data_IF_725422373969
#
_entry.id   IF_725422373969
#
_cell.length_a   1.000
_cell.length_b   1.000
_cell.length_c   1.000
_cell.angle_alpha   90.00
_cell.angle_beta   90.00
_cell.angle_gamma   90.00
#
_symmetry.space_group_name_H-M   'P 1'
#
loop_
_entity.id
_entity.type
_entity.pdbx_description
1 polymer ?
#
# COMPACT_ATOMS: atom_id res chain seq x y z
N UNK A 1 21.31 -8.52 38.18
CA UNK A 1 20.89 -7.64 37.11
C UNK A 1 21.10 -9.03 35.72
N UNK A 2 19.84 -9.11 35.44
CA UNK A 2 20.04 -10.19 34.09
C UNK A 2 21.07 -9.70 33.12
N UNK A 3 21.83 -10.93 32.64
CA UNK A 3 22.78 -10.42 31.64
C UNK A 3 21.54 -10.71 30.08
N UNK A 4 22.30 -9.81 29.07
CA UNK A 4 21.13 -9.76 28.02
C UNK A 4 22.00 -10.23 26.89
N UNK A 5 21.12 -11.12 25.88
CA UNK A 5 22.02 -11.18 24.63
C UNK A 5 21.92 -10.16 23.49
N UNK A 6 23.62 -9.89 23.78
CA UNK A 6 23.63 -8.37 22.54
C UNK A 6 23.99 -9.59 21.21
N UNK A 7 23.83 -8.70 20.03
CA UNK A 7 24.34 -9.07 18.55
C UNK A 7 24.71 -7.42 17.81
N UNK A 8 25.23 -7.88 17.27
CA UNK A 8 26.20 -7.02 16.30
C UNK A 8 25.08 -6.31 15.51
N UNK A 9 24.95 -4.88 15.38
CA UNK A 9 23.88 -4.20 14.91
C UNK A 9 24.59 -3.01 14.26
N UNK A 10 24.72 -2.68 12.49
CA UNK A 10 24.47 -1.69 11.75
C UNK A 10 23.05 -1.45 11.30
N UNK A 11 23.40 0.04 11.43
CA UNK A 11 21.67 0.61 10.86
C UNK A 11 22.27 0.70 9.29
N UNK A 12 21.58 0.54 8.38
CA UNK A 12 21.37 0.74 6.57
C UNK A 12 20.81 1.84 6.03
N UNK A 13 19.93 2.55 6.86
CA UNK A 13 18.76 3.20 6.67
C UNK A 13 19.04 4.38 6.37
N UNK A 14 20.26 4.96 6.07
CA UNK A 14 20.76 6.23 5.38
C UNK A 14 19.96 6.75 4.34
N UNK A 15 19.68 5.68 3.41
CA UNK A 15 19.23 6.37 1.98
C UNK A 15 17.53 6.63 2.47
N UNK A 16 17.56 6.19 3.46
CA UNK A 16 15.66 6.97 3.34
C UNK A 16 15.98 7.65 4.82
N UNK A 17 17.41 8.57 5.07
CA UNK A 17 17.36 10.09 6.37
C UNK A 17 16.91 11.48 5.40
N UNK A 18 18.13 11.15 4.37
CA UNK A 18 18.07 12.78 3.41
C UNK A 18 16.31 13.41 2.95
N UNK A 19 16.32 14.05 3.62
CA UNK A 19 14.97 14.93 3.12
C UNK A 19 15.48 15.77 1.67
N UNK A 20 14.23 15.34 0.99
CA UNK A 20 15.13 16.31 -0.66
C UNK A 20 15.06 18.12 -0.07
N UNK A 21 15.98 18.64 -0.49
CA UNK A 21 16.43 19.87 -0.69
C UNK A 21 15.57 20.81 -1.62
N UNK A 22 14.77 19.92 -2.65
CA UNK A 22 14.23 21.15 -3.79
C UNK A 22 12.99 19.98 -3.86
N UNK A 23 11.98 21.10 -3.69
CA UNK A 23 10.17 20.79 -3.66
C UNK A 23 9.49 21.13 -4.85
N UNK A 24 10.70 21.53 -5.98
CA UNK A 24 9.77 22.24 -7.18
C UNK A 24 9.92 20.75 -8.48
N UNK A 25 10.43 20.34 -8.08
CA UNK A 25 10.49 19.09 -9.04
C UNK A 25 8.67 17.89 -9.32
N UNK A 26 9.07 17.48 -10.60
CA UNK A 26 7.60 17.10 -10.29
C UNK A 26 7.48 15.59 -10.37
N UNK A 27 6.61 14.89 -9.98
CA UNK A 27 6.65 13.47 -9.32
C UNK A 27 7.17 12.65 -11.05
N UNK A 28 6.88 12.82 -12.06
CA UNK A 28 7.05 12.15 -13.11
C UNK A 28 8.65 11.33 -13.11
N UNK A 29 9.25 12.14 -12.81
CA UNK A 29 11.11 11.66 -12.29
C UNK A 29 10.45 10.07 -11.54
N UNK A 30 9.75 10.36 -10.46
CA UNK A 30 9.99 8.91 -10.08
C UNK A 30 9.20 7.71 -10.55
N UNK A 31 8.20 8.05 -11.40
CA UNK A 31 7.85 6.70 -11.98
C UNK A 31 8.58 6.35 -13.44
N UNK A 32 9.27 7.35 -13.73
CA UNK A 32 10.35 7.32 -14.71
C UNK A 32 11.15 6.13 -14.30
N UNK A 33 12.06 6.88 -13.38
CA UNK A 33 13.18 5.63 -12.49
C UNK A 33 12.37 4.57 -12.35
N UNK A 34 11.49 4.41 -11.61
CA UNK A 34 11.08 2.81 -10.79
C UNK A 34 10.51 1.94 -12.41
N UNK A 35 9.64 2.34 -13.38
CA UNK A 35 9.59 2.06 -14.78
C UNK A 35 10.99 0.95 -15.15
N UNK A 36 12.23 2.06 -15.19
CA UNK A 36 13.70 1.96 -16.05
C UNK A 36 13.72 0.56 -15.30
N UNK A 37 13.80 0.77 -13.69
CA UNK A 37 14.80 -0.17 -12.77
C UNK A 37 13.78 -1.32 -12.39
N UNK A 38 12.52 -1.63 -13.24
CA UNK A 38 11.60 -2.63 -12.97
C UNK A 38 11.80 -3.44 -14.82
N UNK A 39 12.17 -2.60 -15.69
CA UNK A 39 11.92 -3.40 -16.98
C UNK A 39 13.32 -4.37 -17.12
N UNK A 40 14.37 -3.52 -16.62
CA UNK A 40 15.48 -5.00 -16.38
C UNK A 40 15.11 -6.40 -15.50
N UNK A 41 14.38 -5.82 -14.78
CA UNK A 41 14.16 -7.57 -13.82
C UNK A 41 12.41 -8.46 -14.80
N UNK A 42 11.63 -7.35 -15.23
CA UNK A 42 11.03 -7.81 -16.09
C UNK A 42 11.33 -8.58 -17.39
N UNK A 43 12.57 -7.86 -17.86
CA UNK A 43 13.08 -8.68 -19.22
C UNK A 43 13.55 -10.14 -19.34
N UNK A 44 14.14 -10.25 -17.92
CA UNK A 44 14.35 -11.41 -17.21
C UNK A 44 13.66 -12.34 -16.92
N UNK A 45 12.56 -11.97 -16.38
CA UNK A 45 11.49 -13.01 -16.03
C UNK A 45 10.28 -13.07 -17.74
N UNK A 46 10.52 -12.21 -18.26
CA UNK A 46 10.04 -13.09 -19.19
C UNK A 46 10.68 -13.36 -20.15
N UNK A 47 11.82 -13.58 -20.07
CA UNK A 47 12.46 -14.47 -21.14
C UNK A 47 12.64 -16.15 -20.41
N UNK A 48 12.61 -15.95 -19.43
CA UNK A 48 12.27 -17.52 -18.32
C UNK A 48 10.87 -17.74 -18.46
N UNK A 49 10.02 -17.14 -18.43
CA UNK A 49 8.46 -17.91 -18.58
C UNK A 49 8.07 -17.76 -19.68
N UNK A 50 8.38 -17.00 -20.93
CA UNK A 50 8.04 -16.96 -22.30
C UNK A 50 9.17 -17.34 -23.29
N UNK A 51 10.05 -17.03 -22.55
CA UNK A 51 10.86 -17.19 -24.06
C UNK A 51 10.94 -15.88 -25.21
N UNK A 52 11.68 -16.28 -26.02
CA UNK A 52 11.60 -15.19 -27.63
C UNK A 52 10.83 -15.46 -27.91
N UNK A 53 9.53 -16.22 -27.71
CA UNK A 53 8.22 -16.59 -28.70
C UNK A 53 7.61 -15.46 -28.97
N UNK A 54 7.55 -14.27 -28.03
CA UNK A 54 7.17 -13.14 -27.99
C UNK A 54 7.75 -11.77 -27.83
N UNK A 55 7.53 -11.06 -29.15
CA UNK A 55 8.51 -9.66 -29.34
C UNK A 55 8.17 -8.53 -27.96
N UNK A 56 8.81 -8.11 -27.05
CA UNK A 56 8.84 -6.99 -26.31
C UNK A 56 8.40 -5.94 -26.96
N UNK A 57 7.58 -5.11 -26.99
CA UNK A 57 7.14 -3.82 -27.68
C UNK A 57 7.00 -2.83 -26.67
N UNK A 58 6.79 -1.47 -26.78
CA UNK A 58 6.95 -0.24 -25.79
C UNK A 58 5.70 -0.30 -26.57
N UNK A 59 4.59 0.57 -26.36
CA UNK A 59 3.44 0.66 -26.63
C UNK A 59 3.01 1.66 -27.25
N UNK A 60 3.40 2.75 -28.03
CA UNK A 60 3.76 3.16 -28.89
C UNK A 60 4.16 2.60 -30.27
N UNK A 61 4.26 1.43 -30.54
CA UNK A 61 4.86 0.84 -32.04
C UNK A 61 3.43 -0.29 -31.84
N UNK A 62 2.29 -0.41 -31.06
CA UNK A 62 1.85 -1.46 -31.26
C UNK A 62 0.68 -1.34 -32.52
N UNK A 63 0.39 -0.40 -32.48
CA UNK A 63 -0.37 0.31 -33.72
C UNK A 63 0.25 0.07 -34.83
N UNK A 64 1.58 0.26 -35.13
CA UNK A 64 2.59 0.64 -36.49
C UNK A 64 2.59 -0.88 -37.01
N UNK A 65 3.35 -1.83 -35.76
CA UNK A 65 3.83 -3.34 -35.85
C UNK A 65 2.82 -4.10 -36.05
N UNK A 66 1.83 -4.38 -35.65
CA UNK A 66 0.15 -5.09 -35.68
C UNK A 66 0.77 -6.38 -35.56
N UNK A 67 1.68 -6.89 -34.30
CA UNK A 67 1.69 -7.82 -33.79
C UNK A 67 0.76 -8.73 -32.96
N UNK A 68 0.41 -9.96 -33.41
CA UNK A 68 -0.49 -11.34 -33.25
C UNK A 68 -0.29 -11.41 -31.82
N UNK A 69 0.18 -11.82 -31.39
CA UNK A 69 0.35 -11.30 -29.65
C UNK A 69 1.91 -10.78 -29.08
N UNK A 70 2.34 -9.76 -28.31
CA UNK A 70 2.98 -9.13 -27.53
C UNK A 70 3.18 -9.42 -26.41
N UNK A 71 4.69 -8.63 -26.16
CA UNK A 71 4.87 -8.58 -24.46
C UNK A 71 4.91 -6.92 -24.32
N UNK A 72 4.28 -6.73 -23.83
CA UNK A 72 4.40 -5.17 -23.06
C UNK A 72 4.70 -4.68 -21.83
N UNK A 73 5.66 -3.68 -21.59
CA UNK A 73 6.35 -3.66 -20.19
C UNK A 73 5.69 -2.32 -19.88
N UNK A 74 4.89 -2.04 -18.23
CA UNK A 74 4.54 -0.96 -18.37
C UNK A 74 4.11 -0.97 -16.49
N UNK A 75 3.81 0.91 -15.95
CA UNK A 75 2.83 0.68 -15.28
C UNK A 75 1.31 1.00 -14.88
N UNK A 76 0.92 -0.27 -14.04
CA UNK A 76 -0.71 -0.40 -14.19
C UNK A 76 -1.16 1.42 -13.54
N UNK A 77 -1.69 1.47 -14.11
CA UNK A 77 -2.83 2.88 -13.62
C UNK A 77 -4.30 2.43 -13.69
N UNK A 78 -4.71 2.55 -12.36
CA UNK A 78 -6.20 2.31 -11.75
C UNK A 78 -6.61 3.44 -11.82
N UNK A 79 -8.03 3.28 -12.87
CA UNK A 79 -8.90 4.82 -12.73
C UNK A 79 -9.65 4.46 -11.73
N UNK A 80 -9.66 4.98 -10.90
CA UNK A 80 -10.88 4.85 -9.82
C UNK A 80 -11.67 5.61 -9.64
N UNK A 81 -13.26 5.48 -9.80
CA UNK A 81 -14.39 6.32 -10.04
C UNK A 81 -14.62 7.09 -8.40
N UNK A 82 -14.19 6.69 -7.27
CA UNK A 82 -14.20 6.87 -6.21
C UNK A 82 -13.10 7.69 -5.28
N UNK A 83 -12.09 7.57 -6.42
CA UNK A 83 -10.88 8.57 -5.99
C UNK A 83 -11.23 10.05 -5.87
N UNK A 84 -10.75 10.41 -3.93
CA UNK A 84 -10.83 12.20 -4.21
C UNK A 84 -9.64 12.83 -5.36
N UNK A 85 -10.38 14.04 -5.78
CA UNK A 85 -9.88 15.11 -6.77
C UNK A 85 -10.37 16.25 -5.73
N UNK A 86 -8.49 17.18 -5.75
CA UNK A 86 -8.68 18.10 -5.45
C UNK A 86 -9.43 19.18 -6.29
N UNK A 87 -9.40 18.80 -7.86
CA UNK A 87 -9.70 19.66 -8.63
C UNK A 87 -11.63 19.86 -8.59
N UNK A 88 -11.98 18.45 -8.54
CA UNK A 88 -13.58 18.35 -8.14
C UNK A 88 -13.93 19.25 -6.75
N UNK A 89 -13.31 19.16 -5.77
CA UNK A 89 -13.45 19.58 -4.21
C UNK A 89 -13.32 21.30 -4.43
N UNK A 90 -12.14 21.73 -5.63
CA UNK A 90 -12.45 23.04 -5.65
C UNK A 90 -13.75 23.84 -6.05
N UNK A 91 -13.90 22.62 -7.11
CA UNK A 91 -14.84 23.46 -8.11
C UNK A 91 -16.50 22.95 -6.79
N UNK A 92 -16.38 22.24 -6.36
CA UNK A 92 -17.76 22.01 -5.70
C UNK A 92 -17.31 22.69 -4.39
N UNK A 93 -16.72 23.98 -4.05
CA UNK A 93 -16.32 24.01 -2.77
C UNK A 93 -17.11 25.42 -2.71
N UNK A 94 -17.72 25.85 -3.62
CA UNK A 94 -18.83 27.07 -4.11
C UNK A 94 -20.50 26.37 -3.56
N UNK A 95 -20.40 25.34 -3.37
CA UNK A 95 -21.65 24.57 -3.07
C UNK A 95 -21.61 23.89 -1.94
N UNK A 96 -22.55 23.69 -0.81
CA UNK A 96 -22.00 23.44 0.93
C UNK A 96 -22.43 21.99 0.60
N UNK A 97 -21.24 21.63 1.76
CA UNK A 97 -21.06 20.27 2.87
C UNK A 97 -20.53 19.19 1.68
N UNK A 98 -19.12 19.06 1.90
CA UNK A 98 -18.25 18.05 1.42
C UNK A 98 -18.02 16.81 2.39
N UNK A 99 -18.95 15.75 1.68
CA UNK A 99 -19.11 14.72 1.71
C UNK A 99 -17.58 13.61 2.19
N UNK A 100 -17.60 13.33 2.99
CA UNK A 100 -16.23 12.22 3.04
C UNK A 100 -16.38 10.93 2.06
N UNK A 101 -15.82 11.31 0.83
CA UNK A 101 -15.05 10.67 0.14
C UNK A 101 -13.93 9.67 0.38
N UNK A 102 -14.72 8.41 0.97
CA UNK A 102 -13.56 7.22 0.93
C UNK A 102 -12.99 6.51 -0.72
N UNK A 103 -12.15 6.64 -0.67
CA UNK A 103 -11.52 5.67 -1.71
C UNK A 103 -11.66 4.63 -1.40
N UNK A 104 -12.66 3.75 -1.41
CA UNK A 104 -13.04 2.64 -2.02
C UNK A 104 -12.46 1.71 -3.27
N UNK A 105 -12.48 0.26 -3.55
CA UNK A 105 -12.52 -0.25 -4.69
C UNK A 105 -13.61 -0.24 -5.59
N UNK A 106 -14.09 0.21 -6.32
CA UNK A 106 -15.05 0.13 -7.11
C UNK A 106 -15.34 -1.18 -8.34
N UNK A 107 -16.43 -1.87 -8.62
CA UNK A 107 -16.02 -3.20 -9.15
C UNK A 107 -16.05 -2.08 -10.65
N UNK A 108 -16.35 -0.69 -11.00
CA UNK A 108 -16.35 -0.21 -12.44
C UNK A 108 -15.01 0.61 -13.12
N UNK A 109 -14.32 -0.01 -12.08
CA UNK A 109 -12.60 0.69 -12.06
C UNK A 109 -12.25 -0.27 -13.01
N UNK A 110 -11.03 1.12 -13.70
CA UNK A 110 -10.96 0.44 -14.87
C UNK A 110 -9.37 0.45 -14.91
N UNK A 111 -8.95 -0.30 -15.36
CA UNK A 111 -6.97 -0.59 -15.72
C UNK A 111 -6.33 -0.18 -16.80
N UNK A 112 -5.42 0.60 -16.82
CA UNK A 112 -4.77 1.19 -17.70
C UNK A 112 -2.97 0.52 -17.61
N UNK A 113 -2.26 0.16 -18.78
CA UNK A 113 -0.72 0.35 -18.81
C UNK A 113 -0.24 1.33 -19.33
N UNK A 114 0.38 1.79 -18.87
CA UNK A 114 1.03 3.17 -19.10
C UNK A 114 2.74 3.20 -19.21
N UNK A 115 3.20 3.31 -20.25
CA UNK A 115 4.70 3.63 -20.79
C UNK A 115 5.05 4.89 -20.35
N UNK A 116 6.64 5.39 -21.21
CA UNK A 116 7.00 6.49 -21.25
C UNK A 116 6.11 7.86 -21.89
N UNK A 117 5.22 7.03 -23.07
CA UNK A 117 4.41 8.18 -23.94
C UNK A 117 3.29 8.32 -23.77
N UNK A 118 2.79 6.94 -23.71
CA UNK A 118 1.26 6.31 -23.77
C UNK A 118 0.13 5.76 -22.95
N UNK A 119 -0.52 5.47 -23.24
CA UNK A 119 -1.06 4.00 -22.57
C UNK A 119 -2.63 3.59 -22.93
N UNK A 120 -2.62 1.76 -22.45
CA UNK A 120 -3.51 1.29 -22.67
C UNK A 120 -4.85 1.06 -21.70
N UNK A 121 -5.89 0.58 -22.30
CA UNK A 121 -6.81 0.32 -21.46
C UNK A 121 -7.45 -1.02 -21.21
N UNK A 122 -6.73 -1.74 -20.14
CA UNK A 122 -6.52 -3.58 -20.25
C UNK A 122 -8.26 -4.12 -20.50
N UNK A 123 -8.43 -4.83 -20.97
CA UNK A 123 -9.23 -5.99 -20.62
C UNK A 123 -8.94 -7.56 -20.84
N UNK A 124 -9.65 -8.63 -20.33
CA UNK A 124 -9.30 -9.60 -20.58
C UNK A 124 -8.74 -10.67 -19.22
N UNK A 125 -7.79 -11.15 -19.06
CA UNK A 125 -7.54 -12.40 -18.09
C UNK A 125 -6.59 -11.44 -17.10
N UNK A 126 -7.32 -10.08 -16.35
CA UNK A 126 -6.69 -9.03 -15.49
C UNK A 126 -7.90 -8.70 -13.99
N UNK A 127 -7.11 -8.92 -12.99
CA UNK A 127 -8.25 -8.46 -11.62
C UNK A 127 -7.97 -7.00 -11.56
N UNK A 128 -9.30 -6.45 -11.49
CA UNK A 128 -9.10 -4.78 -11.53
C UNK A 128 -9.11 -4.91 -9.70
N UNK A 129 -9.72 -5.68 -8.71
CA UNK A 129 -9.90 -5.85 -7.51
C UNK A 129 -8.22 -5.96 -6.84
N UNK A 130 -7.47 -6.86 -7.10
CA UNK A 130 -6.55 -7.14 -6.92
C UNK A 130 -5.28 -6.05 -7.11
N UNK A 131 -5.14 -5.57 -8.40
CA UNK A 131 -4.18 -4.96 -9.00
C UNK A 131 -4.49 -3.07 -7.89
N UNK A 132 -3.54 -2.55 -7.94
CA UNK A 132 -3.43 -1.02 -7.49
C UNK A 132 -2.61 -0.45 -8.62
N UNK A 133 -2.54 1.20 -8.66
CA UNK A 133 -1.87 2.17 -9.15
C UNK A 133 -0.48 1.95 -8.68
N UNK A 134 0.57 2.27 -9.96
CA UNK A 134 1.71 2.47 -9.67
C UNK A 134 2.84 0.65 -9.55
N UNK A 135 2.00 -0.24 -9.31
CA UNK A 135 2.76 -1.49 -10.20
C UNK A 135 3.20 -1.73 -11.49
N UNK A 136 4.74 -1.78 -12.00
CA UNK A 136 4.92 -2.24 -13.01
C UNK A 136 5.12 -3.65 -13.14
N UNK A 137 4.59 -4.17 -14.07
CA UNK A 137 4.36 -5.66 -15.05
C UNK A 137 4.55 -5.51 -16.50
N UNK A 138 4.88 -7.17 -16.83
CA UNK A 138 4.99 -7.40 -18.51
C UNK A 138 3.47 -8.06 -18.49
N UNK A 139 2.83 -7.50 -19.58
CA UNK A 139 1.49 -7.82 -20.05
C UNK A 139 1.95 -8.73 -21.51
N UNK A 140 1.19 -10.49 -21.11
CA UNK A 140 1.33 -11.15 -22.83
C UNK A 140 0.03 -10.75 -23.31
N UNK A 141 -0.36 -10.36 -24.41
CA UNK A 141 -1.98 -10.00 -25.37
C UNK A 141 -1.46 -9.77 -26.68
N UNK A 142 -2.77 -8.99 -26.87
CA UNK A 142 -3.00 -8.23 -28.50
C UNK A 142 -3.66 -6.74 -28.11
N UNK A 143 -3.13 -6.32 -29.15
CA UNK A 143 -3.97 -5.19 -29.45
C UNK A 143 -5.23 -5.43 -30.01
N UNK A 144 -6.21 -4.91 -29.28
CA UNK A 144 -7.79 -4.70 -30.25
C UNK A 144 -8.27 -3.79 -31.31
N UNK A 145 -7.18 -2.64 -31.20
CA UNK A 145 -7.38 -1.41 -31.89
C UNK A 145 -7.94 -0.16 -30.57
N UNK A 146 -8.18 1.08 -30.67
CA UNK A 146 -9.19 1.94 -30.36
C UNK A 146 -8.00 2.10 -28.43
N UNK A 147 -7.12 1.92 -28.11
CA UNK A 147 -6.29 2.08 -27.41
C UNK A 147 -6.69 1.13 -26.49
N UNK A 148 -7.00 -0.45 -26.46
CA UNK A 148 -7.25 -1.15 -25.39
C UNK A 148 -6.64 -2.70 -26.41
N UNK A 149 -5.79 -3.18 -24.84
CA UNK A 149 -5.13 -4.25 -24.94
C UNK A 149 -5.57 -5.46 -24.59
N UNK A 150 -5.72 -6.41 -25.14
CA UNK A 150 -6.62 -7.67 -24.52
C UNK A 150 -5.46 -8.98 -23.55
N UNK A 151 -5.47 -8.81 -22.79
CA UNK A 151 -4.43 -9.85 -21.79
C UNK A 151 -4.80 -10.87 -21.61
N UNK A 152 -3.81 -11.87 -21.96
CA UNK A 152 -4.14 -13.42 -21.49
C UNK A 152 -3.19 -13.55 -20.69
N UNK A 153 -2.59 -13.49 -20.39
CA UNK A 153 -1.53 -13.47 -19.25
C UNK A 153 -0.61 -12.36 -18.81
N UNK A 154 0.21 -12.39 -17.32
CA UNK A 154 0.73 -11.01 -16.66
C UNK A 154 1.84 -11.86 -15.85
N UNK A 155 3.27 -11.03 -15.07
CA UNK A 155 3.72 -11.20 -14.36
C UNK A 155 4.26 -10.14 -14.09
N UNK A 156 4.68 -10.28 -12.77
CA UNK A 156 5.71 -9.50 -12.15
C UNK A 156 6.79 -9.66 -11.88
N UNK A 157 7.59 -8.80 -11.42
CA UNK A 157 9.44 -9.00 -10.96
C UNK A 157 8.89 -9.95 -10.14
N UNK A 158 10.46 -10.88 -9.76
CA UNK A 158 9.93 -11.43 -8.69
C UNK A 158 10.90 -10.82 -7.60
N UNK A 159 11.22 -11.75 -6.58
CA UNK A 159 11.93 -11.31 -5.46
C UNK A 159 13.54 -11.17 -5.63
N UNK A 160 14.05 -10.20 -5.13
CA UNK A 160 15.52 -9.87 -5.83
C UNK A 160 15.76 -11.07 -4.27
N UNK A 161 17.50 -11.83 -4.97
CA UNK A 161 18.32 -12.78 -4.12
C UNK A 161 18.15 -12.78 -3.15
N UNK A 162 17.84 -13.89 -2.07
CA UNK A 162 17.47 -13.70 -0.66
C UNK A 162 19.28 -13.70 0.06
N UNK A 163 19.51 -12.64 1.04
CA UNK A 163 20.81 -12.86 1.28
C UNK A 163 20.43 -14.19 2.55
N UNK A 164 21.55 -14.89 2.39
CA UNK A 164 21.56 -16.05 3.28
C UNK A 164 21.54 -15.72 5.03
N UNK A 165 20.56 -16.50 5.54
CA UNK A 165 20.26 -16.23 6.94
C UNK A 165 21.49 -16.36 8.18
N UNK A 166 21.86 -15.69 9.20
CA UNK A 166 23.00 -15.74 9.94
C UNK A 166 22.73 -16.66 10.86
N UNK A 167 23.59 -18.25 10.75
CA UNK A 167 23.02 -19.25 11.53
C UNK A 167 23.71 -18.80 13.29
N UNK A 168 22.91 -18.91 14.27
CA UNK A 168 23.28 -18.68 15.36
C UNK A 168 23.16 -20.34 16.12
N UNK A 169 23.61 -19.98 17.21
CA UNK A 169 24.17 -21.24 17.89
C UNK A 169 22.71 -21.23 19.22
N UNK A 170 22.16 -20.06 19.56
CA UNK A 170 21.66 -19.60 20.25
C UNK A 170 20.32 -19.15 19.87
N UNK A 171 18.95 -19.05 20.75
CA UNK A 171 17.74 -18.35 20.12
C UNK A 171 18.02 -16.64 20.54
N UNK A 172 17.89 -16.07 19.69
CA UNK A 172 17.94 -14.49 19.96
C UNK A 172 16.31 -13.79 19.18
N UNK A 173 15.90 -13.44 20.09
CA UNK A 173 14.64 -12.72 20.16
C UNK A 173 14.80 -11.69 19.69
N UNK A 174 13.72 -10.89 19.08
CA UNK A 174 13.44 -9.31 18.51
C UNK A 174 12.19 -8.91 18.77
N UNK A 175 11.63 -8.21 19.52
CA UNK A 175 10.27 -7.44 20.17
C UNK A 175 9.96 -6.44 19.08
N UNK A 176 8.52 -6.79 18.49
CA UNK A 176 8.07 -6.09 17.13
C UNK A 176 6.80 -5.19 18.06
N UNK A 177 6.64 -4.15 18.19
CA UNK A 177 5.56 -3.37 18.80
C UNK A 177 5.28 -2.32 17.65
N UNK A 178 3.67 -1.34 17.83
CA UNK A 178 3.39 -0.48 17.01
C UNK A 178 2.03 -0.37 17.16
N UNK A 179 1.67 1.17 17.13
CA UNK A 179 0.23 1.27 17.46
C UNK A 179 0.04 1.53 18.70
N UNK A 180 0.86 2.37 19.74
CA UNK A 180 0.63 2.46 21.16
C UNK A 180 -0.45 3.46 21.39
N UNK A 181 -0.58 4.41 20.37
CA UNK A 181 -1.61 5.41 20.61
C UNK A 181 -1.28 6.46 21.89
N UNK A 182 -0.76 6.54 22.53
CA UNK A 182 -0.52 7.59 24.14
C UNK A 182 -1.49 8.27 24.30
N UNK A 183 -2.30 8.53 23.21
CA UNK A 183 -3.45 9.57 23.30
C UNK A 183 -4.73 8.74 24.19
N UNK A 184 -4.82 7.78 23.94
CA UNK A 184 -5.78 6.64 23.80
C UNK A 184 -5.17 5.57 25.35
N UNK A 185 -3.81 6.31 25.77
CA UNK A 185 -3.44 5.32 26.99
C UNK A 185 -3.85 4.60 28.22
N UNK A 186 -5.50 5.39 27.88
CA UNK A 186 -6.55 4.86 29.11
C UNK A 186 -6.72 3.28 28.70
N UNK A 187 -6.53 3.17 27.80
CA UNK A 187 -7.28 1.75 27.19
C UNK A 187 -6.55 0.68 27.32
N UNK A 188 -4.96 0.80 27.60
CA UNK A 188 -4.08 0.01 27.21
C UNK A 188 -3.12 0.24 28.41
N UNK A 189 -3.25 1.11 29.05
CA UNK A 189 -1.86 1.58 29.72
C UNK A 189 -1.46 0.42 31.22
N UNK A 190 -2.45 -0.36 31.64
CA UNK A 190 -1.79 -1.38 32.65
C UNK A 190 -1.30 -2.44 31.65
N UNK A 191 -1.82 -2.74 30.74
CA UNK A 191 -0.75 -3.92 29.49
C UNK A 191 0.07 -3.31 28.96
N UNK A 192 0.39 -2.43 29.08
CA UNK A 192 1.83 -1.66 28.65
C UNK A 192 2.45 -1.67 29.78
N UNK A 193 2.41 -1.25 31.00
CA UNK A 193 2.84 -1.81 32.09
C UNK A 193 3.21 -2.89 32.82
N UNK A 194 2.40 -3.85 32.25
CA UNK A 194 2.61 -5.23 32.33
C UNK A 194 3.54 -5.72 31.31
N UNK A 195 3.77 -5.62 29.95
CA UNK A 195 4.31 -5.77 29.43
C UNK A 195 5.92 -5.20 29.56
N UNK A 196 6.16 -3.93 29.88
CA UNK A 196 7.20 -3.28 30.61
C UNK A 196 7.88 -4.19 31.50
N UNK A 197 6.93 -4.49 32.31
CA UNK A 197 7.53 -5.70 33.94
C UNK A 197 7.67 -7.05 33.48
N UNK A 198 7.25 -7.41 32.23
CA UNK A 198 7.87 -8.65 31.37
C UNK A 198 8.81 -8.42 30.90
N UNK A 199 9.20 -7.50 30.07
CA UNK A 199 10.67 -7.02 29.36
C UNK A 199 11.92 -6.63 30.35
N UNK A 200 11.52 -5.90 31.14
CA UNK A 200 12.21 -5.98 31.95
C UNK A 200 13.00 -7.30 33.17
N UNK A 201 12.05 -8.52 33.12
CA UNK A 201 12.28 -9.62 33.79
C UNK A 201 11.83 -9.91 35.25
N UNK A 202 11.08 -8.83 35.50
CA UNK A 202 10.60 -8.55 36.90
C UNK A 202 9.33 -10.08 37.22
N UNK A 203 8.46 -10.47 35.79
CA UNK A 203 7.53 -11.50 35.73
C UNK A 203 7.97 -12.64 35.91
N UNK A 204 9.53 -13.07 36.11
CA UNK A 204 10.06 -14.46 36.81
C UNK A 204 10.32 -14.91 35.37
N UNK A 205 10.47 -14.58 34.06
CA UNK A 205 10.46 -14.66 32.86
C UNK A 205 12.38 -14.47 32.50
N UNK A 206 12.91 -14.80 33.10
CA UNK A 206 14.87 -14.45 33.08
C UNK A 206 15.48 -14.93 32.18
N UNK A 207 15.10 -16.23 31.27
CA UNK A 207 15.22 -17.04 30.40
C UNK A 207 14.91 -16.74 28.93
N UNK A 208 13.65 -16.25 29.32
CA UNK A 208 13.68 -15.86 27.81
C UNK A 208 14.12 -14.02 27.03
N UNK A 209 13.46 -13.38 28.50
CA UNK A 209 13.91 -11.88 28.63
C UNK A 209 15.17 -11.83 28.57
N UNK A 210 16.00 -12.64 28.60
CA UNK A 210 17.53 -12.67 28.62
C UNK A 210 17.77 -12.69 27.32
N UNK A 211 17.21 -13.47 26.46
CA UNK A 211 17.82 -13.36 25.05
C UNK A 211 17.11 -12.65 23.69
N UNK A 212 15.82 -11.67 24.59
CA UNK A 212 15.47 -10.19 23.73
C UNK A 212 16.64 -9.34 23.79
N UNK A 213 17.26 -9.07 22.29
CA UNK A 213 18.34 -8.24 22.38
C UNK A 213 17.82 -7.03 21.58
N UNK A 214 16.67 -6.75 20.78
CA UNK A 214 16.07 -5.41 20.41
C UNK A 214 14.47 -5.37 20.98
N UNK A 215 13.77 -4.30 20.59
CA UNK A 215 12.82 -3.46 20.80
C UNK A 215 12.71 -2.76 19.66
N UNK A 216 11.87 -3.11 18.79
CA UNK A 216 11.18 -2.26 17.42
C UNK A 216 10.18 -1.30 17.26
N UNK A 217 9.53 -0.18 17.79
CA UNK A 217 8.60 0.23 17.70
C UNK A 217 8.17 0.94 16.36
N UNK A 218 7.10 0.16 15.59
CA UNK A 218 6.89 0.88 13.85
C UNK A 218 5.80 1.42 14.11
N UNK A 219 6.01 3.02 14.48
CA UNK A 219 5.23 4.08 14.20
C UNK A 219 3.87 3.81 15.29
N UNK A 220 2.78 4.76 14.13
CA UNK A 220 1.90 4.97 15.28
C UNK A 220 1.34 5.34 16.68
N UNK A 221 2.95 5.34 17.68
CA UNK A 221 2.67 5.49 18.97
C UNK A 221 2.43 6.72 19.57
N UNK A 222 1.94 7.57 18.84
CA UNK A 222 1.14 9.48 18.91
C UNK A 222 0.46 9.02 18.21
N UNK A 223 -0.74 9.50 18.10
CA UNK A 223 -2.25 10.74 17.68
C UNK A 223 -2.20 11.91 17.84
N UNK A 224 -2.46 12.69 16.93
CA UNK A 224 -2.24 14.55 17.05
C UNK A 224 -4.07 14.86 16.99
N UNK A 225 -5.32 13.98 17.21
CA UNK A 225 -5.82 14.00 17.73
C UNK A 225 -6.93 12.96 18.42
N UNK A 226 -7.15 13.43 19.86
CA UNK A 226 -8.16 12.52 20.65
C UNK A 226 -9.60 12.01 19.69
N UNK A 227 -9.65 11.11 19.24
CA UNK A 227 -11.22 10.72 19.18
C UNK A 227 -12.35 11.92 19.36
N UNK A 228 -12.57 12.31 17.77
CA UNK A 228 -13.80 12.99 17.74
C UNK A 228 -14.95 11.85 17.84
N UNK A 229 -15.49 11.72 19.00
CA UNK A 229 -16.72 10.95 19.33
C UNK A 229 -17.90 11.87 18.37
N UNK A 230 -17.87 11.27 16.99
CA UNK A 230 -19.13 11.38 16.30
C UNK A 230 -20.23 10.96 17.32
N UNK A 231 -20.56 11.69 18.39
CA UNK A 231 -22.01 11.44 18.69
C UNK A 231 -23.09 11.23 18.04
N UNK A 232 -22.85 9.38 17.49
CA UNK A 232 -24.31 9.20 17.17
C UNK A 232 -25.30 10.41 17.93
N UNK A 233 -25.67 11.01 16.81
CA UNK A 233 -27.02 11.89 17.88
C UNK A 233 -28.13 11.08 18.19
N UNK A 234 -28.06 11.80 19.02
CA UNK A 234 -29.01 10.80 20.25
C UNK A 234 -30.37 11.21 19.92
N UNK A 235 -31.16 11.17 19.29
CA UNK A 235 -32.55 11.52 18.63
C UNK A 235 -33.56 11.81 20.28
N UNK A 236 -33.22 12.78 21.10
CA UNK A 236 -33.81 13.14 22.22
C UNK A 236 -34.06 14.97 21.73
N UNK A 237 -33.71 15.16 20.78
CA UNK A 237 -34.09 16.78 20.61
C UNK A 237 -34.59 16.95 19.57
N UNK A 238 -36.43 17.07 20.10
CA UNK A 238 -37.93 16.92 18.92
C UNK A 238 -37.54 18.62 18.76
N UNK A 239 -36.81 17.97 17.21
CA UNK A 239 -37.08 19.55 16.06
C UNK A 239 -37.83 19.08 15.14
N UNK A 240 -39.02 19.33 14.63
CA UNK A 240 -39.63 18.78 13.41
C UNK A 240 -38.78 18.52 12.27
N UNK A 241 -38.95 17.44 12.11
CA UNK A 241 -37.92 17.23 10.71
C UNK A 241 -38.54 17.18 9.43
N UNK A 242 -38.32 17.50 8.50
CA UNK A 242 -38.95 17.21 7.12
C UNK A 242 -38.06 16.01 6.53
N UNK A 243 -38.79 15.63 5.54
CA UNK A 243 -38.55 13.75 5.22
C UNK A 243 -37.58 13.50 4.14
N UNK A 244 -36.72 14.53 4.02
CA UNK A 244 -35.12 14.25 2.99
C UNK A 244 -34.46 13.93 4.16
N UNK A 245 -34.45 14.45 5.53
CA UNK A 245 -33.58 13.62 6.19
C UNK A 245 -33.65 12.32 6.80
N UNK A 246 -34.41 11.64 6.54
CA UNK A 246 -34.64 10.11 7.16
C UNK A 246 -33.91 8.80 5.79
N UNK A 247 -34.32 9.83 4.83
CA UNK A 247 -33.71 8.72 4.41
C UNK A 247 -31.76 8.55 3.95
N UNK A 248 -31.30 9.95 4.40
CA UNK A 248 -29.95 9.60 4.39
C UNK A 248 -29.10 9.00 5.84
N UNK A 249 -29.73 9.17 6.69
CA UNK A 249 -29.36 8.29 7.95
C UNK A 249 -29.98 7.10 7.79
N UNK A 250 -30.68 6.79 6.99
CA UNK A 250 -30.94 4.95 6.48
C UNK A 250 -29.60 4.14 6.05
N UNK A 251 -29.44 5.33 4.82
CA UNK A 251 -28.10 4.69 4.23
C UNK A 251 -26.90 4.40 4.98
N UNK A 252 -26.89 5.15 6.27
CA UNK A 252 -25.37 5.32 6.75
C UNK A 252 -25.28 4.49 7.54
N UNK A 253 -26.49 3.72 7.98
CA UNK A 253 -26.45 2.16 8.87
C UNK A 253 -26.17 1.15 8.42
N UNK A 254 -26.39 1.16 6.85
CA UNK A 254 -26.04 -0.26 6.47
C UNK A 254 -24.41 -0.53 5.87
N UNK A 255 -23.40 0.46 6.56
CA UNK A 255 -22.09 0.50 5.62
C UNK A 255 -21.02 0.11 6.82
N UNK A 256 -21.13 -0.59 8.20
CA UNK A 256 -20.73 -1.01 9.11
C UNK A 256 -19.77 -2.14 8.99
N UNK A 257 -18.50 -2.29 8.45
CA UNK A 257 -17.99 -3.68 8.27
C UNK A 257 -16.44 -3.10 8.74
N UNK A 258 -15.87 -3.93 9.51
CA UNK A 258 -14.68 -3.58 10.11
C UNK A 258 -13.42 -4.24 8.76
N UNK A 259 -12.39 -2.95 8.46
CA UNK A 259 -11.53 -3.34 7.33
C UNK A 259 -10.18 -3.07 8.42
N UNK A 260 -9.54 -4.51 8.61
CA UNK A 260 -7.81 -4.40 8.73
C UNK A 260 -7.22 -4.68 7.80
N UNK A 261 -6.27 -3.31 7.98
CA UNK A 261 -5.18 -3.17 7.09
C UNK A 261 -4.22 -3.68 7.70
N UNK A 262 -3.65 -4.85 6.85
CA UNK A 262 -2.34 -5.29 7.26
C UNK A 262 -1.16 -4.34 5.96
N UNK A 263 -0.60 -3.56 6.69
CA UNK A 263 0.58 -3.01 6.47
C UNK A 263 1.78 -4.19 6.25
N UNK A 264 2.24 -4.84 5.00
CA UNK A 264 3.59 -5.49 5.57
C UNK A 264 4.62 -5.25 5.29
N UNK A 265 5.23 -4.51 6.71
CA UNK A 265 6.57 -4.16 6.81
C UNK A 265 7.61 -5.07 6.47
N UNK A 266 8.18 -4.74 5.29
CA UNK A 266 9.31 -5.58 4.94
C UNK A 266 10.43 -5.04 5.56
N UNK A 267 10.99 -6.45 6.92
CA UNK A 267 12.44 -5.26 7.28
C UNK A 267 13.25 -6.43 6.85
N UNK A 268 14.11 -5.55 6.01
CA UNK A 268 15.48 -5.92 5.78
C UNK A 268 15.95 -6.09 6.69
N UNK A 269 16.43 -7.12 6.78
CA UNK A 269 17.23 -8.15 8.58
C UNK A 269 18.45 -8.67 7.45
#
# INVERSE_FOLDING_TARGET
MLERATVDYQNLSERFAEQPSNYSKQYCSIYLSRLKAMEEFLKERVSETWGDKYPICKLYKLVEENYDECVVIGTIFKNQKCKPSILRQLAEASQLEMQPVFSRPDETDQLFIEDELQRYHLIGNIDSKTLVTGITCALLGSDIGKGKFQVREYLFADYRPQIDRPIYNDDVYLVLASGLDFVNSHKFLPNLEMFIFWLSGMLGCGDTVSKVARVVIAGNSIKCKAEEHFSSISLTARVPESQDTVEAVARSKRSGCETNFCTTIFLDI
#
